data_IF_325551485564
#
_entry.id   IF_325551485564
#
_cell.length_a   1.000
_cell.length_b   1.000
_cell.length_c   1.000
_cell.angle_alpha   90.00
_cell.angle_beta   90.00
_cell.angle_gamma   90.00
#
_symmetry.space_group_name_H-M   'P 1'
#
loop_
_entity.id
_entity.type
_entity.pdbx_description
1 polymer ?
#
# COMPACT_ATOMS: atom_id res chain seq x y z
N UNK A 1 0.67 7.93 -4.51
CA UNK A 1 1.57 6.75 -5.06
C UNK A 1 2.23 7.05 -6.86
N UNK A 2 2.34 8.23 -7.36
CA UNK A 2 2.46 8.78 -8.46
C UNK A 2 2.06 9.48 -9.30
N UNK A 3 0.49 10.08 -8.47
CA UNK A 3 -0.37 11.37 -9.24
C UNK A 3 -0.77 11.91 -8.14
N UNK A 4 -1.09 13.08 -8.17
CA UNK A 4 -2.02 13.94 -7.69
C UNK A 4 -3.76 13.23 -8.04
N UNK A 5 -4.38 13.39 -6.02
CA UNK A 5 -5.73 13.06 -6.23
C UNK A 5 -6.49 14.11 -7.33
N UNK A 6 -7.34 13.65 -7.02
CA UNK A 6 -8.73 14.54 -7.96
C UNK A 6 -9.03 15.94 -6.89
N UNK A 7 -9.06 15.95 -6.02
CA UNK A 7 -8.69 16.70 -5.26
C UNK A 7 -8.26 16.48 -3.75
N UNK A 8 -7.86 18.04 -2.82
CA UNK A 8 -7.07 17.52 -1.61
C UNK A 8 -8.58 16.83 -1.20
N UNK A 9 -7.58 15.90 0.25
CA UNK A 9 -8.45 15.28 1.30
C UNK A 9 -8.12 16.25 2.44
N UNK A 10 -8.81 17.26 3.13
CA UNK A 10 -8.94 17.95 4.09
C UNK A 10 -8.94 17.01 5.88
N UNK A 11 -8.74 17.74 6.64
CA UNK A 11 -8.51 17.33 8.23
C UNK A 11 -8.17 15.69 8.45
N UNK A 12 -7.07 15.78 7.81
CA UNK A 12 -6.18 14.30 8.50
C UNK A 12 -5.41 15.18 9.83
N UNK A 13 -5.28 14.28 10.64
CA UNK A 13 -4.53 14.49 11.74
C UNK A 13 -3.32 12.72 11.73
N UNK A 14 -3.13 11.97 10.78
CA UNK A 14 -2.43 10.78 10.79
C UNK A 14 -2.82 10.25 9.22
N UNK A 15 -1.95 9.44 8.65
CA UNK A 15 -2.21 8.97 7.56
C UNK A 15 -1.09 7.41 7.91
N UNK A 16 -1.65 6.46 7.83
CA UNK A 16 -1.03 5.23 7.46
C UNK A 16 -0.37 5.60 6.46
N UNK A 17 1.28 5.21 6.35
CA UNK A 17 2.12 4.81 4.71
C UNK A 17 2.62 3.42 5.22
N UNK A 18 2.26 2.45 4.40
CA UNK A 18 2.94 1.32 4.20
C UNK A 18 4.61 1.63 3.59
N UNK A 19 5.13 0.56 3.51
CA UNK A 19 6.46 0.39 2.75
C UNK A 19 6.46 1.11 1.09
N UNK A 20 6.99 1.83 0.07
CA UNK A 20 6.84 2.14 -1.15
C UNK A 20 5.58 3.10 -1.31
N UNK A 21 4.70 3.03 -0.30
CA UNK A 21 3.51 4.62 -0.31
C UNK A 21 4.26 5.84 -0.31
N UNK A 22 3.75 6.60 -0.87
CA UNK A 22 4.20 7.92 -0.88
C UNK A 22 3.20 9.45 -0.71
N UNK A 23 2.80 10.11 0.07
CA UNK A 23 2.19 10.92 0.31
C UNK A 23 2.40 12.38 0.07
N UNK A 24 2.02 13.46 -0.69
CA UNK A 24 2.19 14.75 -0.53
C UNK A 24 1.42 15.28 0.31
N UNK A 25 1.03 16.06 1.59
CA UNK A 25 0.88 17.05 2.55
C UNK A 25 1.37 18.00 2.53
N UNK A 26 -0.04 19.11 2.48
CA UNK A 26 0.02 20.57 2.84
C UNK A 26 -0.35 20.44 4.40
N UNK A 27 0.78 21.22 5.20
CA UNK A 27 0.94 21.46 6.46
C UNK A 27 0.63 23.26 6.98
N UNK A 28 -1.08 23.79 7.43
CA UNK A 28 -1.17 25.27 7.65
C UNK A 28 -0.80 25.37 8.84
N UNK A 29 0.11 26.29 9.07
CA UNK A 29 0.60 26.61 10.48
C UNK A 29 -0.60 26.90 11.01
N UNK A 30 -0.52 26.39 12.42
CA UNK A 30 -1.62 27.00 13.70
C UNK A 30 -1.20 28.28 13.89
N UNK A 31 -1.88 29.15 13.78
CA UNK A 31 -1.98 30.48 14.76
C UNK A 31 -1.94 30.74 16.15
N UNK A 32 -2.54 29.54 16.77
CA UNK A 32 -1.89 29.11 18.30
C UNK A 32 -0.75 29.79 18.83
N UNK A 33 -0.53 29.60 20.25
CA UNK A 33 0.40 30.30 20.70
C UNK A 33 1.90 28.76 20.64
N UNK A 34 2.10 27.99 19.37
CA UNK A 34 2.59 27.08 19.56
C UNK A 34 3.55 27.85 18.62
N UNK A 35 4.65 27.58 19.42
CA UNK A 35 5.94 28.07 18.43
C UNK A 35 6.63 26.97 17.45
N UNK A 36 6.23 26.11 17.79
CA UNK A 36 6.79 24.49 16.71
C UNK A 36 5.59 23.64 16.66
N UNK A 37 5.26 22.76 15.66
CA UNK A 37 4.72 21.47 15.33
C UNK A 37 5.87 20.15 15.32
N UNK A 38 5.37 19.28 15.37
CA UNK A 38 6.11 17.96 15.50
C UNK A 38 5.48 16.62 14.20
N UNK A 39 6.14 16.28 13.43
CA UNK A 39 5.50 15.38 12.63
C UNK A 39 6.03 14.33 13.67
N UNK A 40 5.31 12.94 13.44
CA UNK A 40 5.97 11.96 14.72
C UNK A 40 5.31 10.13 13.58
N UNK A 41 5.93 9.69 13.46
CA UNK A 41 5.61 8.22 13.35
C UNK A 41 5.32 7.85 14.88
N UNK A 42 3.72 7.23 14.51
CA UNK A 42 3.22 6.56 15.97
C UNK A 42 3.13 5.14 15.82
N UNK A 43 3.22 4.57 16.86
CA UNK A 43 3.03 3.11 17.13
C UNK A 43 2.29 2.40 16.28
N UNK A 44 2.46 1.48 15.69
CA UNK A 44 1.60 0.58 14.49
C UNK A 44 1.71 -0.17 14.69
N UNK A 45 0.41 -1.71 14.76
CA UNK A 45 0.47 -2.80 14.81
C UNK A 45 0.45 -3.66 13.88
N UNK A 46 1.46 -4.22 12.73
CA UNK A 46 0.96 -4.80 11.80
C UNK A 46 0.91 -6.00 11.82
N UNK A 47 0.14 -6.62 12.83
CA UNK A 47 0.56 -7.62 12.86
C UNK A 47 1.13 -8.98 13.25
N UNK A 48 1.02 -10.35 13.17
CA UNK A 48 2.23 -11.72 13.45
C UNK A 48 2.38 -11.90 15.16
N UNK A 49 2.72 -12.87 15.10
CA UNK A 49 3.39 -13.35 15.90
C UNK A 49 4.92 -12.68 16.69
N UNK A 50 4.47 -12.37 17.88
CA UNK A 50 5.74 -11.98 18.80
C UNK A 50 6.20 -10.54 18.32
N UNK A 51 7.62 -10.10 18.47
CA UNK A 51 8.19 -8.70 18.72
C UNK A 51 8.78 -8.44 17.26
N UNK A 52 8.35 -8.91 16.51
CA UNK A 52 8.20 -8.23 14.47
C UNK A 52 7.42 -7.55 14.62
N UNK A 53 5.97 -7.47 14.96
CA UNK A 53 5.19 -6.90 14.44
C UNK A 53 5.16 -5.49 14.75
N UNK A 54 5.35 -4.93 15.76
CA UNK A 54 4.79 -3.96 16.29
C UNK A 54 6.50 -2.26 16.62
N UNK A 55 6.03 -1.41 16.33
CA UNK A 55 6.62 -0.35 17.15
C UNK A 55 5.96 0.37 18.52
N UNK A 56 6.50 0.32 19.03
CA UNK A 56 6.06 0.86 20.63
C UNK A 56 6.16 1.77 20.41
N UNK A 57 6.54 2.48 19.96
CA UNK A 57 7.33 3.98 20.39
C UNK A 57 7.00 5.01 19.43
N UNK A 58 6.60 5.98 19.80
CA UNK A 58 6.31 7.78 19.13
C UNK A 58 7.72 8.39 18.93
N UNK A 59 7.87 8.15 17.55
CA UNK A 59 9.23 8.65 17.26
C UNK A 59 9.04 10.34 16.34
N UNK A 60 9.47 11.14 17.08
CA UNK A 60 9.87 12.35 16.36
C UNK A 60 10.55 12.68 14.70
N UNK A 61 9.80 12.67 13.84
CA UNK A 61 10.64 12.68 12.51
C UNK A 61 10.81 14.14 12.20
N UNK A 62 10.26 15.15 12.48
CA UNK A 62 10.32 16.78 11.81
C UNK A 62 10.20 17.71 12.99
N UNK A 63 11.00 18.16 13.38
CA UNK A 63 10.37 19.80 14.07
C UNK A 63 10.71 21.26 13.07
N UNK A 64 9.29 21.34 13.17
CA UNK A 64 8.81 22.44 12.38
C UNK A 64 8.59 23.55 13.05
N UNK A 65 10.22 24.58 13.55
CA UNK A 65 9.26 25.77 13.73
C UNK A 65 9.50 26.90 13.19
N UNK A 66 8.38 27.64 13.99
CA UNK A 66 7.49 28.90 13.45
C UNK A 66 8.22 30.40 13.85
N UNK A 67 9.40 30.49 12.94
CA UNK A 67 10.20 31.80 13.19
C UNK A 67 9.40 33.41 13.31
N UNK A 68 8.03 33.31 11.90
CA UNK A 68 7.72 34.76 12.14
C UNK A 68 5.95 34.70 11.75
N UNK A 69 5.54 35.57 11.80
CA UNK A 69 3.99 35.66 11.86
C UNK A 69 3.47 35.14 10.29
N UNK A 70 2.42 34.52 11.01
CA UNK A 70 1.60 33.53 9.63
C UNK A 70 1.86 34.95 8.62
N UNK A 71 1.95 34.21 7.14
CA UNK A 71 0.96 35.20 5.94
C UNK A 71 0.07 34.32 6.00
N UNK A 72 -0.65 35.36 5.03
CA UNK A 72 -2.50 34.77 4.61
C UNK A 72 -2.35 33.27 3.90
N UNK A 73 -3.06 32.26 4.58
CA UNK A 73 -3.24 30.93 3.91
C UNK A 73 -3.18 31.07 2.40
N UNK A 74 -2.43 30.35 2.03
CA UNK A 74 -2.84 30.06 -0.05
C UNK A 74 -4.55 29.13 0.00
N UNK A 75 -5.11 29.49 -0.37
CA UNK A 75 -6.50 28.76 -0.69
C UNK A 75 -5.60 27.57 -1.46
N UNK A 76 -6.50 26.65 -1.11
CA UNK A 76 -5.95 25.18 -1.71
C UNK A 76 -7.33 25.18 -3.30
N UNK A 77 -6.44 24.69 -3.98
CA UNK A 77 -7.36 24.32 -5.25
C UNK A 77 -8.84 23.44 -5.17
N UNK A 78 -9.90 23.58 -5.35
CA UNK A 78 -10.84 22.77 -4.96
C UNK A 78 -11.08 21.24 -6.23
N UNK A 79 -10.04 21.37 -7.10
CA UNK A 79 -9.74 20.09 -7.99
C UNK A 79 -8.15 20.34 -8.10
N UNK A 80 -7.66 19.04 -8.58
CA UNK A 80 -6.36 19.00 -9.31
C UNK A 80 -6.23 18.84 -10.40
N UNK A 81 -5.83 16.66 -10.85
CA UNK A 81 -6.16 16.56 -11.64
C UNK A 81 -7.31 15.70 -12.10
N UNK A 82 -7.47 15.79 -13.32
CA UNK A 82 -8.32 14.51 -13.63
C UNK A 82 -8.00 13.19 -13.74
N UNK A 83 -8.41 12.16 -12.85
CA UNK A 83 -8.34 10.61 -13.28
C UNK A 83 -9.23 10.21 -13.62
N UNK A 84 -8.78 9.58 -14.84
CA UNK A 84 -9.67 8.82 -15.84
C UNK A 84 -10.15 7.38 -15.43
N UNK A 85 -11.66 6.61 -15.21
CA UNK A 85 -11.79 5.26 -14.63
C UNK A 85 -11.33 4.52 -15.51
N UNK A 86 -10.77 3.63 -15.43
CA UNK A 86 -10.05 2.51 -16.30
C UNK A 86 -11.05 1.85 -17.28
N UNK A 87 -12.50 1.70 -16.37
CA UNK A 87 -13.76 1.69 -17.08
C UNK A 87 -13.55 -0.47 -16.65
N UNK A 88 -14.67 -1.11 -17.40
CA UNK A 88 -15.19 -1.89 -16.76
C UNK A 88 -13.86 -3.29 -17.00
N UNK A 89 -13.58 -4.00 -16.31
CA UNK A 89 -12.56 -5.24 -16.49
C UNK A 89 -13.09 -6.13 -17.51
N UNK A 90 -12.27 -6.71 -18.17
CA UNK A 90 -12.57 -7.91 -19.26
C UNK A 90 -12.09 -9.35 -18.16
N UNK A 91 -10.77 -9.10 -17.50
CA UNK A 91 -10.33 -10.18 -17.08
C UNK A 91 -10.76 -9.97 -15.61
N UNK A 92 -10.42 -11.01 -14.87
CA UNK A 92 -9.99 -10.99 -13.27
C UNK A 92 -8.81 -12.17 -13.10
N UNK A 93 -8.26 -11.65 -12.04
CA UNK A 93 -7.08 -12.17 -11.23
C UNK A 93 -6.95 -12.49 -9.81
N UNK A 94 -6.70 -13.41 -9.39
CA UNK A 94 -6.55 -13.82 -7.85
C UNK A 94 -5.46 -14.22 -7.46
N UNK A 95 -4.86 -13.10 -6.46
CA UNK A 95 -3.67 -13.50 -5.85
C UNK A 95 -3.92 -13.81 -4.13
N UNK A 96 -3.42 -15.32 -3.71
CA UNK A 96 -3.72 -15.22 -2.11
C UNK A 96 -1.83 -14.88 -0.93
N UNK A 97 -2.04 -14.07 -0.58
CA UNK A 97 -0.87 -13.86 0.48
C UNK A 97 -0.91 -14.91 1.26
N UNK A 98 0.05 -15.63 1.81
CA UNK A 98 0.01 -16.44 3.25
C UNK A 98 1.11 -16.26 4.13
N UNK A 99 1.01 -17.02 4.94
CA UNK A 99 2.48 -17.06 5.78
C UNK A 99 2.63 -18.64 6.43
N UNK A 100 3.44 -19.10 6.71
CA UNK A 100 3.30 -20.44 7.25
C UNK A 100 4.68 -21.15 7.80
N UNK A 101 5.08 -22.03 8.82
CA UNK A 101 6.36 -22.57 9.17
C UNK A 101 6.25 -23.05 7.99
N UNK A 102 7.58 -23.13 7.25
CA UNK A 102 7.93 -24.09 6.40
C UNK A 102 9.13 -25.05 6.99
N UNK A 103 8.28 -26.15 6.25
CA UNK A 103 8.71 -27.52 6.67
C UNK A 103 10.51 -28.02 6.24
N UNK A 104 10.98 -26.86 7.17
CA UNK A 104 12.61 -26.76 6.45
C UNK A 104 13.04 -27.94 7.70
N UNK A 105 13.88 -29.27 7.27
CA UNK A 105 14.11 -30.37 7.92
C UNK A 105 15.07 -30.22 9.09
N UNK A 106 14.99 -30.46 9.94
CA UNK A 106 15.97 -30.47 11.20
C UNK A 106 16.53 -28.87 11.65
N UNK A 107 16.11 -28.44 12.28
CA UNK A 107 16.76 -27.51 13.06
C UNK A 107 15.96 -25.51 12.46
N UNK A 108 15.04 -25.14 13.45
CA UNK A 108 14.18 -24.07 13.46
C UNK A 108 13.13 -24.14 11.86
N UNK A 109 12.21 -23.96 12.05
CA UNK A 109 11.14 -23.37 10.79
C UNK A 109 10.92 -21.99 10.95
N UNK A 110 11.89 -21.70 10.02
CA UNK A 110 11.89 -20.50 9.70
C UNK A 110 10.79 -20.05 9.08
N UNK A 111 9.99 -18.93 8.81
CA UNK A 111 8.96 -18.02 8.60
C UNK A 111 8.85 -18.18 7.45
N UNK A 112 7.97 -18.90 6.70
CA UNK A 112 7.81 -18.36 4.79
C UNK A 112 6.83 -17.62 4.49
N UNK A 113 6.86 -16.75 3.26
CA UNK A 113 6.34 -15.91 3.48
C UNK A 113 6.11 -16.41 1.71
N UNK A 114 4.26 -16.31 1.26
CA UNK A 114 3.57 -17.29 0.12
C UNK A 114 3.07 -16.57 -0.68
N UNK A 115 3.05 -16.55 -1.96
CA UNK A 115 2.00 -15.84 -3.01
C UNK A 115 1.68 -16.85 -3.60
N UNK A 116 -0.05 -17.02 -3.15
CA UNK A 116 -0.50 -18.85 -4.31
C UNK A 116 -0.12 -19.79 -3.60
N UNK A 117 0.38 -19.90 -2.59
CA UNK A 117 1.23 -21.21 -1.86
C UNK A 117 2.65 -21.09 -2.34
N UNK A 118 3.44 -20.47 -3.04
CA UNK A 118 4.47 -20.51 -3.78
C UNK A 118 5.34 -19.26 -3.15
N UNK A 119 7.13 -19.92 -3.38
CA UNK A 119 7.80 -18.97 -3.12
C UNK A 119 8.01 -18.40 -4.76
N UNK A 120 9.32 -17.49 -4.28
CA UNK A 120 9.63 -16.48 -5.83
C UNK A 120 10.65 -17.70 -6.45
N UNK A 121 10.49 -17.78 -7.93
CA UNK A 121 11.39 -18.65 -8.86
C UNK A 121 11.56 -17.69 -10.15
N UNK A 122 12.75 -17.65 -10.20
CA UNK A 122 13.42 -16.24 -11.26
C UNK A 122 12.86 -17.13 -12.75
N UNK A 123 12.96 -18.34 -12.93
CA UNK A 123 12.51 -18.73 -13.82
C UNK A 123 10.85 -19.30 -14.40
N UNK A 124 10.12 -18.79 -13.16
CA UNK A 124 8.75 -18.94 -13.37
C UNK A 124 7.75 -17.87 -14.06
N UNK A 125 6.94 -18.11 -14.35
CA UNK A 125 6.04 -16.74 -15.00
C UNK A 125 4.69 -17.53 -14.00
N UNK A 126 4.09 -16.55 -13.07
CA UNK A 126 3.33 -16.87 -12.35
C UNK A 126 1.76 -16.09 -12.89
N UNK A 127 1.88 -15.15 -13.68
CA UNK A 127 0.86 -14.52 -14.29
C UNK A 127 1.30 -14.22 -15.70
N UNK A 128 -0.07 -13.34 -16.67
CA UNK A 128 -0.25 -13.24 -17.98
C UNK A 128 -0.84 -12.42 -17.91
N UNK A 129 -1.08 -11.23 -18.96
CA UNK A 129 -1.36 -10.31 -18.73
C UNK A 129 -1.81 -9.84 -20.54
N UNK A 130 -2.78 -9.02 -20.97
CA UNK A 130 -2.32 -8.36 -22.22
C UNK A 130 -2.44 -7.12 -22.10
N UNK A 131 -1.87 -6.70 -23.33
CA UNK A 131 -1.51 -5.06 -23.41
C UNK A 131 -2.75 -4.17 -23.77
N UNK A 132 -3.12 -3.05 -22.94
CA UNK A 132 -4.46 -2.41 -23.03
C UNK A 132 -5.66 -3.53 -22.71
N UNK A 133 -5.77 -4.34 -22.36
CA UNK A 133 -6.53 -4.51 -21.64
C UNK A 133 -6.94 -4.51 -20.10
N UNK A 134 -8.44 -4.06 -19.70
CA UNK A 134 -8.46 -3.97 -18.09
C UNK A 134 -8.31 -5.12 -17.29
N UNK A 135 -7.97 -5.34 -16.43
CA UNK A 135 -8.09 -6.56 -15.53
C UNK A 135 -8.63 -6.04 -14.01
N UNK A 136 -8.86 -6.65 -13.14
CA UNK A 136 -9.63 -6.75 -12.22
C UNK A 136 -8.83 -7.65 -10.91
N UNK A 137 -7.89 -6.91 -10.38
CA UNK A 137 -7.32 -7.76 -9.42
C UNK A 137 -8.01 -7.79 -7.80
N UNK A 138 -8.06 -9.34 -7.82
CA UNK A 138 -8.19 -9.37 -5.96
C UNK A 138 -7.11 -9.76 -5.33
N UNK A 139 -6.67 -9.40 -3.97
CA UNK A 139 -5.13 -9.60 -3.29
C UNK A 139 -6.23 -10.18 -2.02
N UNK A 140 -5.88 -11.57 -1.44
CA UNK A 140 -6.67 -12.21 -0.43
C UNK A 140 -5.55 -12.16 0.35
N UNK A 141 -5.63 -11.34 1.62
CA UNK A 141 -4.55 -11.68 2.89
C UNK A 141 -5.07 -12.70 3.44
N UNK A 142 -4.54 -13.87 3.73
CA UNK A 142 -4.93 -15.17 4.24
C UNK A 142 -4.26 -15.29 5.78
N UNK A 143 -2.92 -14.13 5.94
CA UNK A 143 -2.23 -14.01 7.23
C UNK A 143 -2.60 -13.16 8.37
N UNK A 144 -2.14 -13.14 9.51
CA UNK A 144 -2.83 -12.47 10.29
C UNK A 144 -1.27 -10.98 10.32
N UNK A 145 -0.76 -10.76 9.42
CA UNK A 145 0.20 -9.46 9.45
C UNK A 145 -0.09 -8.86 8.53
N UNK A 146 0.02 -7.42 8.21
CA UNK A 146 -0.12 -6.90 7.04
C UNK A 146 1.26 -7.23 6.03
N UNK A 147 0.88 -6.79 4.17
CA UNK A 147 1.20 -6.82 3.32
C UNK A 147 0.87 -5.87 2.09
N UNK A 148 1.94 -5.29 2.36
CA UNK A 148 2.38 -3.96 1.16
C UNK A 148 2.31 -4.70 -0.14
N UNK A 149 1.52 -4.74 -1.01
CA UNK A 149 1.37 -5.14 -2.36
C UNK A 149 1.85 -4.54 -3.26
N UNK A 150 3.03 -4.14 -3.67
CA UNK A 150 3.14 -3.64 -5.22
C UNK A 150 3.64 -4.14 -6.21
N UNK A 151 3.27 -3.37 -7.20
CA UNK A 151 3.17 -3.63 -8.71
C UNK A 151 4.10 -3.23 -9.37
N UNK A 152 4.89 -3.65 -10.55
CA UNK A 152 6.01 -3.02 -11.37
C UNK A 152 5.59 -2.64 -12.37
N UNK A 153 5.77 -1.30 -12.92
CA UNK A 153 5.83 -0.58 -14.11
C UNK A 153 4.63 -0.21 -15.08
N UNK A 154 3.32 -0.38 -13.69
CA UNK A 154 2.07 0.55 -13.98
C UNK A 154 1.40 0.51 -12.70
N UNK A 155 0.33 1.43 -12.47
CA UNK A 155 -0.46 1.89 -11.81
C UNK A 155 -1.90 1.06 -11.61
N UNK A 156 -2.57 1.41 -10.57
CA UNK A 156 -4.22 0.44 -10.22
C UNK A 156 -4.66 1.42 -9.72
N UNK A 157 -5.71 1.51 -9.89
CA UNK A 157 -6.90 2.00 -9.27
C UNK A 157 -7.87 1.24 -8.39
N UNK A 158 -7.61 1.20 -6.73
CA UNK A 158 -8.08 0.39 -5.42
C UNK A 158 -9.89 0.83 -5.82
N UNK A 159 -10.61 -0.55 -5.87
CA UNK A 159 -12.02 -0.26 -5.98
C UNK A 159 -12.37 -0.76 -4.83
N UNK A 160 -12.24 -1.68 -4.16
CA UNK A 160 -13.22 -2.07 -2.88
C UNK A 160 -11.97 -2.79 -1.76
N UNK A 161 -12.38 -2.40 -0.38
CA UNK A 161 -11.79 -3.24 0.40
C UNK A 161 -12.84 -4.46 1.34
N UNK A 162 -12.32 -5.89 1.38
CA UNK A 162 -13.63 -6.04 2.42
C UNK A 162 -12.55 -6.75 3.55
N UNK A 163 -12.89 -6.43 4.96
CA UNK A 163 -12.42 -7.21 6.05
C UNK A 163 -13.62 -7.21 7.33
N UNK A 164 -13.38 -8.64 7.88
CA UNK A 164 -14.43 -9.16 8.60
C UNK A 164 -15.63 -9.19 7.99
N UNK A 165 -16.22 -9.64 7.28
CA UNK A 165 -17.22 -9.49 6.08
C UNK A 165 -17.75 -8.18 5.73
N UNK A 166 -17.14 -7.35 5.80
CA UNK A 166 -17.70 -5.79 5.82
C UNK A 166 -16.96 -5.13 4.37
N UNK A 167 -17.44 -5.30 3.46
CA UNK A 167 -17.11 -4.40 2.27
C UNK A 167 -17.18 -2.93 1.97
N UNK A 168 -16.16 -2.19 1.72
CA UNK A 168 -16.04 -1.30 1.78
C UNK A 168 -15.66 -0.20 0.10
N UNK A 169 -16.19 0.90 -0.32
CA UNK A 169 -15.55 1.16 -1.70
C UNK A 169 -14.75 2.02 -1.49
N UNK A 170 -13.06 2.19 -2.06
CA UNK A 170 -12.33 3.21 -1.50
C UNK A 170 -12.69 4.92 -1.89
N UNK A 171 -12.33 5.31 -0.68
CA UNK A 171 -13.08 6.73 -0.62
C UNK A 171 -12.80 7.53 -1.52
N UNK A 172 -11.96 7.21 -2.54
CA UNK A 172 -11.75 8.17 -3.80
C UNK A 172 -10.65 7.62 -4.52
N UNK A 173 -10.90 8.09 -6.19
CA UNK A 173 -10.18 7.38 -6.88
C UNK A 173 -8.17 8.25 -6.83
N UNK A 174 -7.80 7.31 -6.97
CA UNK A 174 -6.60 7.80 -7.32
C UNK A 174 -5.17 6.71 -8.07
N UNK A 175 -4.35 6.64 -8.48
CA UNK A 175 -3.42 6.24 -9.18
C UNK A 175 -2.28 5.79 -8.02
N UNK A 176 -2.44 4.39 -7.65
CA UNK A 176 -1.08 3.93 -6.73
C UNK A 176 -0.44 2.42 -7.73
N UNK A 177 0.91 2.43 -7.03
CA UNK A 177 1.75 1.63 -7.51
C UNK A 177 1.54 0.33 -6.34
N UNK A 178 1.49 0.77 -5.27
CA UNK A 178 1.67 -0.09 -3.74
C UNK A 178 0.39 0.27 -2.48
N UNK A 179 -0.37 -0.51 -2.30
CA UNK A 179 -1.43 -0.71 -1.54
C UNK A 179 -1.47 -1.68 -0.17
N UNK A 180 -1.71 -1.19 1.21
CA UNK A 180 -0.98 -2.27 2.51
C UNK A 180 -3.05 -3.09 1.82
N UNK A 181 -2.21 -4.33 2.55
CA UNK A 181 -3.31 -5.00 2.93
C UNK A 181 -3.43 -5.90 4.14
N UNK A 182 -4.02 -5.47 4.68
CA UNK A 182 -4.30 -5.25 6.20
C UNK A 182 -4.52 -7.08 6.36
N UNK A 183 -4.02 -7.45 7.92
CA UNK A 183 -4.29 -8.63 8.20
C UNK A 183 -5.92 -9.40 7.76
N UNK A 184 -6.12 -10.70 7.17
CA UNK A 184 -7.52 -11.07 6.53
C UNK A 184 -8.10 -9.79 5.85
N UNK A 185 -7.43 -8.84 5.34
CA UNK A 185 -8.43 -8.03 4.54
C UNK A 185 -8.24 -8.86 2.47
N UNK A 186 -8.85 -8.45 2.34
CA UNK A 186 -9.02 -8.41 0.62
C UNK A 186 -9.26 -7.42 -0.41
N UNK A 187 -8.22 -6.87 -0.89
CA UNK A 187 -8.12 -5.30 -1.42
C UNK A 187 -8.72 -5.71 -3.71
N UNK A 188 -9.83 -5.08 -3.74
CA UNK A 188 -9.85 -5.29 -4.56
C UNK A 188 -9.16 -3.87 -5.96
N UNK A 189 -8.77 -3.87 -7.00
CA UNK A 189 -8.17 -3.15 -7.52
C UNK A 189 -8.42 -3.12 -9.34
N UNK A 190 -8.85 -2.11 -10.74
CA UNK A 190 -8.59 -2.35 -11.64
C UNK A 190 -6.92 -1.99 -11.87
N UNK A 191 -6.35 -2.52 -13.08
CA UNK A 191 -5.12 -2.49 -13.67
C UNK A 191 -5.33 -2.46 -14.90
N UNK A 192 -3.89 -1.81 -16.05
CA UNK A 192 -3.56 -1.98 -17.00
C UNK A 192 -2.61 -2.44 -17.62
N UNK A 193 -2.09 -2.78 -18.43
CA UNK A 193 -0.48 -3.22 -18.98
C UNK A 193 -0.82 -2.28 -19.78
N UNK A 194 0.47 -1.27 -20.09
CA UNK A 194 0.59 -0.25 -21.01
C UNK A 194 1.72 -1.10 -22.04
N UNK A 195 2.43 -1.82 -21.61
CA UNK A 195 3.85 -2.22 -21.90
C UNK A 195 3.98 -3.91 -22.22
N UNK A 196 4.58 -4.00 -23.25
CA UNK A 196 5.33 -5.89 -23.09
C UNK A 196 6.21 -5.71 -22.21
N UNK A 197 6.62 -6.68 -21.60
CA UNK A 197 7.86 -7.46 -20.83
C UNK A 197 7.42 -8.04 -19.19
N UNK A 198 8.28 -8.84 -18.78
CA UNK A 198 8.36 -8.86 -17.53
C UNK A 198 8.35 -8.26 -16.22
N UNK A 199 7.33 -7.84 -15.43
CA UNK A 199 7.19 -7.42 -14.32
C UNK A 199 6.98 -7.95 -13.27
N UNK A 200 8.07 -7.68 -12.04
CA UNK A 200 7.20 -8.17 -10.68
C UNK A 200 5.97 -7.66 -9.97
N UNK A 201 5.73 -8.60 -9.17
CA UNK A 201 5.11 -7.89 -7.99
C UNK A 201 5.17 -8.63 -6.52
N UNK A 202 5.07 -8.25 -5.68
CA UNK A 202 5.40 -8.32 -4.42
C UNK A 202 4.72 -7.90 -3.04
N UNK A 203 4.90 -8.59 -2.05
CA UNK A 203 4.97 -7.65 -1.03
C UNK A 203 6.46 -6.76 -0.69
N UNK A 204 6.37 -5.58 0.16
CA UNK A 204 7.05 -4.81 0.10
C UNK A 204 7.80 -4.36 1.56
N UNK A 205 7.15 -5.43 2.23
CA UNK A 205 7.97 -5.33 3.40
C UNK A 205 9.68 -6.59 3.08
N UNK A 206 11.06 -6.08 3.36
CA UNK A 206 11.97 -6.61 2.85
C UNK A 206 12.41 -7.77 2.90
N UNK A 207 11.82 -8.19 4.33
CA UNK A 207 12.05 -9.39 5.40
C UNK A 207 11.38 -10.31 4.88
N UNK A 208 9.99 -10.26 4.19
CA UNK A 208 8.96 -10.85 3.57
C UNK A 208 9.57 -11.11 1.67
N UNK A 209 9.57 -9.94 1.36
CA UNK A 209 10.20 -10.10 0.06
C UNK A 209 11.78 -10.92 -0.35
N UNK A 210 12.35 -10.82 0.27
CA UNK A 210 13.71 -11.47 0.47
C UNK A 210 13.45 -13.35 0.76
N UNK A 211 12.56 -13.40 2.20
CA UNK A 211 12.07 -15.19 1.94
C UNK A 211 10.86 -15.10 0.43
N UNK A 212 11.13 -14.41 -0.47
CA UNK A 212 10.12 -15.30 -1.52
C UNK A 212 8.52 -14.76 -1.73
N UNK A 213 8.29 -13.87 -0.99
CA UNK A 213 7.24 -13.51 -1.13
C UNK A 213 6.76 -12.17 -2.64
N UNK A 214 7.10 -12.73 -4.05
CA UNK A 214 7.32 -12.64 -5.44
C UNK A 214 6.48 -13.57 -6.07
N UNK A 215 6.66 -12.49 -7.39
CA UNK A 215 6.22 -13.03 -8.37
C UNK A 215 6.16 -12.74 -9.77
N UNK A 216 5.99 -13.01 -10.68
CA UNK A 216 5.94 -12.78 -11.97
C UNK A 216 5.04 -13.00 -13.29
#
# INVERSE_FOLDING_TARGET
>A
DGGLLRSPVPGLDEILLAPAERVEVIVTASLSSQASAVLQALPYNRGGMGMMGSSSATIALLIVNYTSAATAAIALPSALNPIADLGVPTKTKRLVFSSGMGMGGMGGGMMSFLIDGKSFDPARIDLTSRVNEVEQWTIENRSSMDHPFHLHGTQFQVVSRTRSGVTATEPYLAWRDTVNVAAFETVVFNVVQHQLGKRMYHCHILEHESQGMMGV
#
